data_IF_364819387075
#
_entry.id   IF_364819387075
#
_cell.length_a   1.000
_cell.length_b   1.000
_cell.length_c   1.000
_cell.angle_alpha   90.00
_cell.angle_beta   90.00
_cell.angle_gamma   90.00
#
_symmetry.space_group_name_H-M   'P 1'
#
loop_
_entity.id
_entity.type
_entity.pdbx_description
1 polymer ?
#
# COMPACT_ATOMS: atom_id res chain seq x y z
N UNK A 1 -31.28 12.38 11.33
CA UNK A 1 -30.22 13.54 11.35
C UNK A 1 -29.09 13.07 12.83
N UNK A 2 -27.92 12.90 12.44
CA UNK A 2 -26.76 11.66 13.06
C UNK A 2 -26.89 12.96 13.89
N UNK A 3 -26.73 12.43 15.64
CA UNK A 3 -26.40 13.04 16.76
C UNK A 3 -25.20 13.30 17.30
N UNK A 4 -25.15 14.80 17.28
CA UNK A 4 -24.07 15.51 17.67
C UNK A 4 -22.38 14.54 18.42
N UNK A 5 -23.10 14.03 19.45
CA UNK A 5 -22.53 12.60 19.97
C UNK A 5 -21.73 12.04 18.98
N UNK A 6 -22.40 10.91 18.27
CA UNK A 6 -21.40 10.21 17.16
C UNK A 6 -20.25 11.30 16.98
N UNK A 7 -20.00 12.05 15.93
CA UNK A 7 -18.98 13.24 16.07
C UNK A 7 -18.41 13.73 17.11
N UNK A 8 -18.58 14.01 18.33
CA UNK A 8 -18.16 14.01 19.26
C UNK A 8 -16.79 13.34 19.53
N UNK A 9 -17.33 12.05 19.38
CA UNK A 9 -16.67 10.84 19.94
C UNK A 9 -15.72 10.08 19.09
N UNK A 10 -16.02 10.50 17.52
CA UNK A 10 -14.77 10.06 16.72
C UNK A 10 -13.92 11.46 16.81
N UNK A 11 -14.02 12.65 17.23
CA UNK A 11 -13.11 13.61 17.40
C UNK A 11 -12.22 13.54 18.88
N UNK A 12 -12.61 13.01 20.12
CA UNK A 12 -11.81 12.58 21.06
C UNK A 12 -10.60 11.69 20.74
N UNK A 13 -11.26 10.45 19.93
CA UNK A 13 -10.67 9.34 19.42
C UNK A 13 -9.48 9.95 18.57
N UNK A 14 -9.71 10.94 17.83
CA UNK A 14 -8.98 11.41 16.66
C UNK A 14 -7.60 12.11 17.12
N UNK A 15 -7.72 12.69 18.52
CA UNK A 15 -7.11 13.99 19.28
C UNK A 15 -5.95 12.68 20.00
N UNK A 16 -6.35 11.28 20.14
CA UNK A 16 -5.17 10.56 20.62
C UNK A 16 -4.46 9.85 19.25
N UNK A 17 -4.89 9.89 18.42
CA UNK A 17 -3.82 9.53 16.98
C UNK A 17 -2.62 10.33 16.75
N UNK A 18 -1.19 10.06 17.11
CA UNK A 18 -0.06 10.42 16.76
C UNK A 18 0.19 10.59 15.38
N UNK A 19 -0.44 11.61 14.95
CA UNK A 19 -0.57 12.00 13.34
C UNK A 19 1.02 12.53 13.23
N UNK A 20 1.75 12.99 14.39
CA UNK A 20 3.36 12.86 14.33
C UNK A 20 4.15 12.27 13.65
N UNK A 21 4.10 10.83 13.64
CA UNK A 21 4.61 9.89 13.17
C UNK A 21 4.56 9.95 11.71
N UNK A 22 3.14 9.74 11.42
CA UNK A 22 2.79 9.58 10.07
C UNK A 22 3.64 11.00 9.01
N UNK A 23 3.19 12.49 9.76
CA UNK A 23 4.12 13.63 9.22
C UNK A 23 5.47 13.40 9.19
N UNK A 24 5.98 13.08 9.94
CA UNK A 24 7.49 12.40 10.48
C UNK A 24 8.14 11.71 9.07
N UNK A 25 7.15 10.33 8.91
CA UNK A 25 7.24 9.80 7.81
C UNK A 25 6.95 10.30 6.42
N UNK A 26 6.24 11.17 6.61
CA UNK A 26 6.09 12.17 5.20
C UNK A 26 7.20 12.90 4.76
N UNK A 27 7.91 13.44 6.09
CA UNK A 27 8.71 14.40 5.70
C UNK A 27 10.43 14.14 5.88
N UNK A 28 10.52 12.69 5.96
CA UNK A 28 11.82 11.99 5.54
C UNK A 28 12.75 12.34 4.60
N UNK A 29 13.79 12.63 4.72
CA UNK A 29 15.20 13.01 3.75
C UNK A 29 14.80 11.45 2.49
N UNK A 30 14.57 11.98 1.43
CA UNK A 30 15.05 10.48 -0.09
C UNK A 30 16.24 11.43 -0.92
N UNK A 31 16.91 10.44 -0.93
CA UNK A 31 17.97 10.28 -1.64
C UNK A 31 18.16 9.26 -2.87
N UNK A 32 17.71 9.69 -3.84
CA UNK A 32 18.09 8.60 -5.18
C UNK A 32 18.80 9.10 -6.16
N UNK A 33 19.74 7.82 -6.80
CA UNK A 33 20.80 8.26 -7.59
C UNK A 33 20.26 7.69 -8.90
N UNK A 34 20.13 8.40 -9.75
CA UNK A 34 20.13 7.86 -11.46
C UNK A 34 21.88 7.99 -11.38
N UNK A 35 22.00 6.53 -12.31
CA UNK A 35 23.40 6.70 -12.86
C UNK A 35 23.01 5.49 -14.06
N UNK A 36 23.53 5.75 -15.24
CA UNK A 36 23.61 5.44 -16.72
C UNK A 36 23.69 6.43 -17.54
N UNK A 37 22.81 5.98 -18.75
CA UNK A 37 22.87 6.68 -20.17
C UNK A 37 21.91 8.15 -20.06
N UNK A 38 22.87 9.17 -20.14
CA UNK A 38 21.89 10.45 -19.92
C UNK A 38 20.90 11.12 -20.09
N UNK A 39 19.98 10.48 -20.82
CA UNK A 39 19.10 10.60 -22.20
C UNK A 39 17.73 9.52 -21.32
N UNK A 40 18.38 8.43 -20.72
CA UNK A 40 17.81 7.41 -20.26
C UNK A 40 17.09 8.13 -19.00
N UNK A 41 18.10 8.25 -17.95
CA UNK A 41 18.32 8.94 -16.56
C UNK A 41 17.23 10.22 -16.51
N UNK A 42 17.58 11.12 -17.59
CA UNK A 42 16.95 11.74 -17.60
C UNK A 42 15.37 11.73 -17.90
N UNK A 43 14.90 11.08 -19.01
CA UNK A 43 13.38 10.46 -18.94
C UNK A 43 12.59 9.73 -17.52
N UNK A 44 13.55 8.50 -17.20
CA UNK A 44 12.90 8.68 -16.02
C UNK A 44 12.65 9.47 -15.00
N UNK A 45 13.80 10.62 -14.54
CA UNK A 45 13.55 11.72 -13.78
C UNK A 45 12.52 12.87 -13.84
N UNK A 46 12.14 12.65 -15.04
CA UNK A 46 11.48 13.60 -15.62
C UNK A 46 9.87 12.98 -15.30
N UNK A 47 10.04 11.49 -15.42
CA UNK A 47 8.57 10.77 -15.68
C UNK A 47 8.43 10.72 -14.08
N UNK A 48 8.94 10.70 -12.91
CA UNK A 48 9.12 10.39 -11.57
C UNK A 48 8.65 11.91 -10.82
N UNK A 49 9.27 12.88 -11.80
CA UNK A 49 9.09 14.34 -11.31
C UNK A 49 7.76 15.12 -11.86
N UNK A 50 7.22 14.25 -13.07
CA UNK A 50 5.95 14.85 -13.23
C UNK A 50 5.01 13.89 -12.56
N UNK A 51 3.83 14.73 -12.90
CA UNK A 51 2.34 14.80 -12.32
C UNK A 51 1.16 16.05 -11.46
N UNK A 52 0.39 15.02 -11.43
CA UNK A 52 -0.63 16.33 -10.94
C UNK A 52 -0.06 16.94 -9.25
N UNK A 53 -0.18 18.43 -9.06
CA UNK A 53 0.57 19.14 -8.05
C UNK A 53 -0.33 19.99 -7.17
N UNK A 54 -1.30 19.52 -7.06
CA UNK A 54 -2.62 20.26 -7.08
C UNK A 54 -1.82 21.77 -5.28
N UNK A 55 -0.97 21.09 -4.92
CA UNK A 55 -0.22 21.31 -3.55
C UNK A 55 0.89 22.34 -3.85
N UNK A 56 1.44 22.77 -5.20
CA UNK A 56 2.52 22.98 -5.78
C UNK A 56 3.88 21.90 -5.01
N UNK A 57 4.93 22.08 -5.63
CA UNK A 57 6.34 21.18 -5.57
C UNK A 57 6.71 21.22 -3.51
N UNK A 58 6.78 19.92 -3.45
CA UNK A 58 7.39 19.80 -1.90
C UNK A 58 9.27 19.67 -2.04
N UNK A 59 9.79 21.13 -1.47
CA UNK A 59 11.05 20.27 -1.53
C UNK A 59 11.91 20.43 -3.03
N UNK A 60 13.27 20.53 -2.65
CA UNK A 60 14.20 20.19 -4.06
C UNK A 60 13.73 18.45 -4.38
N UNK A 61 14.30 18.13 -5.73
CA UNK A 61 14.01 17.17 -6.63
C UNK A 61 15.09 16.19 -5.67
N UNK A 62 14.66 15.07 -5.23
CA UNK A 62 15.52 13.64 -4.22
C UNK A 62 16.31 13.19 -5.65
N UNK A 63 15.88 13.08 -6.52
CA UNK A 63 16.91 12.55 -7.71
C UNK A 63 18.27 13.08 -8.45
N UNK A 64 19.20 12.46 -8.30
CA UNK A 64 20.25 12.91 -8.82
C UNK A 64 20.89 12.14 -9.95
N UNK A 65 21.35 13.38 -10.88
CA UNK A 65 21.43 12.12 -12.29
C UNK A 65 23.56 12.17 -12.03
N UNK A 66 23.98 10.90 -12.58
CA UNK A 66 25.10 10.64 -12.29
C UNK A 66 25.58 9.99 -13.04
N UNK A 67 27.08 10.44 -14.03
CA UNK A 67 27.74 9.58 -14.76
C UNK A 67 28.14 7.89 -14.10
N UNK A 68 28.15 7.03 -15.19
CA UNK A 68 28.75 5.65 -14.40
C UNK A 68 30.31 5.45 -14.79
N UNK A 69 30.55 6.31 -15.41
CA UNK A 69 31.89 6.75 -15.78
C UNK A 69 32.82 8.20 -15.08
N UNK A 70 31.95 8.71 -14.28
CA UNK A 70 32.80 9.82 -13.22
C UNK A 70 32.32 8.94 -11.69
N UNK A 71 31.06 8.44 -11.19
CA UNK A 71 30.73 8.26 -10.53
C UNK A 71 31.84 7.92 -9.49
N UNK A 72 31.69 7.66 -8.12
CA UNK A 72 32.32 7.00 -7.32
C UNK A 72 31.60 6.04 -6.22
N UNK A 73 31.75 4.62 -6.61
CA UNK A 73 30.21 3.89 -6.06
C UNK A 73 30.19 4.14 -4.62
N UNK A 74 31.54 4.23 -3.43
CA UNK A 74 31.49 4.28 -2.08
C UNK A 74 30.46 5.53 -1.54
N UNK A 75 30.61 6.52 -2.42
CA UNK A 75 29.74 7.56 -2.02
C UNK A 75 28.57 7.76 -2.17
N UNK A 76 27.55 6.60 -2.34
CA UNK A 76 26.55 6.04 -2.81
C UNK A 76 26.10 5.28 -1.49
N UNK A 77 26.67 5.35 -0.92
CA UNK A 77 26.12 4.16 0.38
C UNK A 77 25.22 4.85 1.51
N UNK A 78 24.87 6.26 1.07
CA UNK A 78 23.90 6.91 1.71
C UNK A 78 22.60 7.23 0.41
N UNK A 79 22.80 6.81 -0.23
CA UNK A 79 21.45 6.71 -1.31
C UNK A 79 20.40 5.49 -0.45
N UNK A 80 19.38 6.48 -0.99
CA UNK A 80 17.95 5.48 -0.46
C UNK A 80 17.25 4.36 -1.20
N UNK A 81 18.05 4.61 -2.99
CA UNK A 81 17.88 3.80 -4.48
C UNK A 81 18.67 4.07 -5.15
N UNK A 82 19.02 3.31 -5.85
CA UNK A 82 19.85 3.54 -7.04
C UNK A 82 19.51 3.05 -7.88
N UNK A 83 19.44 3.57 -9.24
CA UNK A 83 18.36 3.54 -10.93
C UNK A 83 19.84 3.31 -11.41
N UNK A 84 19.77 2.32 -12.06
CA UNK A 84 20.47 2.15 -13.30
C UNK A 84 19.95 2.23 -14.74
N UNK A 85 20.09 3.48 -15.47
CA UNK A 85 19.58 3.61 -16.78
C UNK A 85 20.36 3.35 -18.03
N UNK A 86 20.07 2.36 -18.66
CA UNK A 86 20.76 1.59 -19.87
C UNK A 86 19.55 1.70 -21.29
N UNK A 87 20.56 2.22 -22.00
CA UNK A 87 19.83 2.16 -23.39
C UNK A 87 20.54 0.67 -24.24
N UNK A 88 19.85 0.31 -24.93
CA UNK A 88 19.93 -1.00 -25.56
C UNK A 88 20.84 -0.55 -26.75
N UNK A 89 20.75 0.57 -27.39
CA UNK A 89 21.85 1.19 -27.98
C UNK A 89 22.78 1.29 -27.82
N UNK A 90 23.62 1.30 -26.33
CA UNK A 90 24.72 2.12 -25.90
C UNK A 90 25.29 0.78 -25.47
N UNK A 91 26.40 0.64 -26.22
CA UNK A 91 27.36 -0.68 -25.37
C UNK A 91 28.06 -0.09 -24.05
N UNK A 92 27.43 -0.46 -22.90
CA UNK A 92 28.93 -0.75 -22.22
C UNK A 92 30.54 -0.87 -22.47
N UNK A 93 30.99 0.54 -21.78
CA UNK A 93 32.53 0.37 -21.64
C UNK A 93 33.07 -0.88 -20.64
N UNK A 94 33.98 -0.95 -20.45
CA UNK A 94 34.59 -2.52 -19.26
C UNK A 94 34.67 -1.41 -18.13
N UNK A 95 34.98 -0.43 -17.78
CA UNK A 95 34.84 0.81 -16.91
C UNK A 95 33.26 0.78 -16.26
N UNK A 96 32.39 1.06 -17.10
CA UNK A 96 30.86 1.12 -16.69
C UNK A 96 30.57 -0.39 -16.03
N UNK A 97 30.89 -1.57 -16.57
CA UNK A 97 30.65 -2.77 -16.32
C UNK A 97 31.62 -2.83 -14.81
N UNK A 98 32.61 -2.43 -14.53
CA UNK A 98 33.70 -2.99 -13.09
C UNK A 98 32.23 -2.08 -12.13
N UNK A 99 32.24 -0.72 -13.05
CA UNK A 99 31.35 0.28 -11.76
C UNK A 99 29.99 -0.61 -11.19
N UNK A 100 29.33 -0.99 -12.24
CA UNK A 100 27.98 -1.62 -11.98
C UNK A 100 28.48 -2.80 -10.91
N UNK A 101 29.23 -3.82 -11.41
CA UNK A 101 29.52 -5.23 -11.04
C UNK A 101 29.99 -4.35 -9.05
N UNK A 102 30.70 -3.25 -8.94
CA UNK A 102 31.12 -2.90 -7.53
C UNK A 102 29.66 -2.42 -6.97
N UNK A 103 28.54 -1.79 -7.56
CA UNK A 103 27.56 -1.19 -7.02
C UNK A 103 27.13 -2.48 -6.50
N UNK A 104 26.83 -3.29 -7.24
CA UNK A 104 26.36 -4.53 -6.81
C UNK A 104 26.70 -5.54 -5.59
N UNK A 105 27.96 -5.03 -4.99
CA UNK A 105 28.67 -5.52 -4.10
C UNK A 105 28.01 -4.79 -2.66
N UNK A 106 27.88 -3.46 -3.09
CA UNK A 106 27.31 -2.77 -1.77
C UNK A 106 25.74 -2.86 -1.30
N UNK A 107 25.05 -3.76 -1.86
CA UNK A 107 23.43 -4.19 -1.50
C UNK A 107 23.09 -3.48 -1.12
N UNK A 108 22.30 -2.11 -2.22
CA UNK A 108 21.84 -0.85 -1.82
C UNK A 108 20.67 -1.46 -2.06
N UNK A 109 19.44 -0.84 -2.34
CA UNK A 109 18.05 -1.17 -2.85
C UNK A 109 18.52 -0.60 -4.58
N UNK A 110 18.40 -1.66 -5.19
CA UNK A 110 18.79 -0.93 -6.85
C UNK A 110 17.28 -1.26 -7.89
N UNK A 111 17.64 -0.45 -8.48
CA UNK A 111 16.47 -0.87 -9.67
C UNK A 111 17.32 -0.67 -10.71
N UNK A 112 17.43 -1.67 -12.11
CA UNK A 112 18.31 -1.30 -13.42
C UNK A 112 17.02 -1.53 -14.36
N UNK A 113 16.74 -0.25 -14.82
CA UNK A 113 16.54 -0.32 -16.06
C UNK A 113 16.45 0.11 -17.31
N UNK A 114 15.80 -0.65 -18.48
CA UNK A 114 16.70 -1.33 -19.90
C UNK A 114 15.48 -0.86 -20.29
N UNK A 115 16.01 0.41 -21.44
CA UNK A 115 15.46 1.25 -22.26
C UNK A 115 15.34 0.65 -24.01
N UNK A 116 14.44 0.19 -24.65
CA UNK A 116 14.22 -0.59 -25.94
C UNK A 116 14.23 -2.36 -25.85
N UNK A 117 14.34 -2.85 -25.08
CA UNK A 117 14.60 -4.31 -25.14
C UNK A 117 13.25 -4.67 -24.96
N UNK A 118 12.66 -6.06 -26.00
CA UNK A 118 12.03 -6.85 -25.63
C UNK A 118 12.72 -8.01 -24.90
N UNK A 119 12.59 -8.59 -23.77
CA UNK A 119 12.36 -9.71 -23.78
C UNK A 119 12.55 -10.49 -24.59
N UNK A 120 13.69 -11.23 -24.83
CA UNK A 120 13.41 -12.89 -24.94
C UNK A 120 12.35 -14.00 -24.10
N UNK A 121 11.42 -14.80 -24.49
CA UNK A 121 10.13 -15.48 -23.66
C UNK A 121 11.29 -16.07 -22.53
N UNK A 122 12.47 -16.72 -23.09
CA UNK A 122 13.28 -17.85 -22.29
C UNK A 122 14.61 -16.67 -21.44
N UNK A 123 14.34 -15.86 -20.82
CA UNK A 123 15.21 -15.14 -20.67
C UNK A 123 15.43 -15.47 -19.11
N UNK A 124 16.01 -16.51 -19.06
CA UNK A 124 16.66 -16.58 -17.62
C UNK A 124 16.26 -15.78 -16.61
N UNK A 125 16.36 -16.34 -15.13
CA UNK A 125 16.43 -15.19 -13.69
C UNK A 125 17.83 -14.93 -13.88
N UNK A 126 17.51 -13.52 -13.34
CA UNK A 126 18.78 -12.36 -13.11
C UNK A 126 19.75 -13.46 -12.47
N UNK A 127 21.32 -13.55 -13.12
CA UNK A 127 22.47 -13.47 -12.29
C UNK A 127 22.05 -13.37 -10.60
N UNK A 128 22.41 -14.66 -9.62
CA UNK A 128 22.23 -14.20 -8.58
C UNK A 128 22.59 -13.05 -7.58
N UNK A 129 24.18 -12.67 -8.61
CA UNK A 129 24.87 -11.57 -8.09
C UNK A 129 24.05 -10.15 -8.05
N UNK A 130 23.02 -10.09 -8.45
CA UNK A 130 22.33 -8.95 -8.84
C UNK A 130 20.31 -9.15 -8.17
N UNK A 131 20.49 -10.11 -7.57
CA UNK A 131 18.87 -11.08 -6.60
C UNK A 131 18.69 -9.55 -5.73
N UNK A 132 19.37 -8.67 -5.34
CA UNK A 132 18.69 -7.63 -4.78
C UNK A 132 18.54 -6.18 -5.69
N UNK A 133 18.96 -6.70 -6.59
CA UNK A 133 18.34 -5.28 -7.64
C UNK A 133 16.80 -6.08 -8.50
N UNK A 134 16.35 -5.20 -8.58
CA UNK A 134 14.73 -5.31 -9.56
C UNK A 134 14.98 -5.10 -11.04
N UNK A 135 15.12 -6.14 -12.05
CA UNK A 135 14.89 -5.55 -13.59
C UNK A 135 14.00 -5.53 -13.88
N UNK A 136 13.97 -4.00 -14.66
CA UNK A 136 12.47 -3.10 -15.36
C UNK A 136 13.52 -3.41 -16.63
N UNK A 137 12.38 -4.04 -17.99
CA UNK A 137 12.61 -4.22 -19.11
C UNK A 137 11.03 -2.96 -20.06
N UNK A 138 11.39 -1.90 -20.57
CA UNK A 138 11.11 -1.12 -21.35
C UNK A 138 10.82 -0.87 -22.65
N UNK A 139 10.14 -2.34 -23.19
CA UNK A 139 10.31 -1.99 -24.57
C UNK A 139 10.01 -0.25 -25.64
N UNK A 140 8.64 -0.28 -25.31
CA UNK A 140 8.36 0.79 -25.49
C UNK A 140 7.97 2.03 -24.10
N UNK A 141 8.90 3.22 -24.62
CA UNK A 141 9.14 3.96 -23.29
C UNK A 141 7.64 5.02 -23.47
N UNK A 142 6.88 5.08 -24.79
CA UNK A 142 6.04 6.26 -24.85
C UNK A 142 4.53 5.04 -24.21
N UNK A 143 4.74 3.47 -23.92
CA UNK A 143 3.40 3.29 -23.49
C UNK A 143 3.03 3.74 -22.80
N UNK A 144 1.82 3.65 -22.50
CA UNK A 144 0.88 4.49 -21.21
C UNK A 144 1.24 3.71 -19.86
N UNK A 145 1.84 2.53 -20.13
CA UNK A 145 1.88 1.47 -18.81
C UNK A 145 3.49 1.86 -18.19
N UNK A 146 4.71 2.43 -18.91
CA UNK A 146 5.53 2.24 -18.37
C UNK A 146 5.79 3.46 -17.45
N UNK A 147 5.10 4.52 -17.32
CA UNK A 147 5.02 5.07 -15.61
C UNK A 147 4.59 4.67 -14.65
N UNK A 148 3.85 3.34 -14.34
CA UNK A 148 3.40 2.53 -13.72
C UNK A 148 4.11 1.27 -12.96
N UNK A 149 4.66 1.01 -14.46
CA UNK A 149 5.74 -0.06 -14.01
C UNK A 149 6.98 -0.03 -13.60
N UNK A 150 7.05 1.75 -14.38
CA UNK A 150 8.59 2.28 -13.65
C UNK A 150 8.30 2.38 -12.20
N UNK A 151 7.08 2.96 -11.61
CA UNK A 151 7.00 3.56 -10.46
C UNK A 151 6.88 2.38 -9.12
N UNK A 152 5.68 1.10 -9.73
CA UNK A 152 6.04 -0.19 -9.07
C UNK A 152 7.47 -0.86 -9.12
N UNK A 153 8.36 -0.45 -9.70
CA UNK A 153 9.78 -1.28 -9.59
C UNK A 153 10.81 -0.67 -8.88
N UNK A 154 10.61 1.05 -8.87
CA UNK A 154 11.34 1.76 -7.48
C UNK A 154 10.37 1.06 -6.17
N UNK A 155 8.97 1.13 -5.91
CA UNK A 155 8.46 0.94 -4.66
C UNK A 155 9.04 -0.20 -4.12
N UNK A 156 8.84 -1.48 -5.07
CA UNK A 156 9.19 -2.59 -4.75
C UNK A 156 10.84 -2.78 -3.67
N UNK A 157 11.88 -2.21 -4.55
CA UNK A 157 13.05 -1.54 -3.94
C UNK A 157 13.01 -0.43 -2.83
N UNK A 158 12.82 0.64 -2.86
CA UNK A 158 12.60 1.34 -2.05
C UNK A 158 12.26 1.34 -0.62
N UNK A 159 12.48 1.41 0.42
CA UNK A 159 12.59 0.95 1.78
C UNK A 159 11.13 1.63 2.32
N UNK A 160 10.32 0.41 2.79
CA UNK A 160 8.72 0.86 3.08
C UNK A 160 8.61 2.04 3.73
N UNK A 161 9.02 2.40 4.79
CA UNK A 161 9.42 3.30 5.53
C UNK A 161 9.62 5.19 4.97
N UNK A 162 9.62 5.30 3.61
CA UNK A 162 10.43 6.23 2.71
C UNK A 162 8.94 6.24 1.78
N UNK A 163 8.28 5.46 1.18
CA UNK A 163 6.95 5.44 0.19
C UNK A 163 6.46 6.30 0.06
N UNK A 164 5.96 6.85 1.27
CA UNK A 164 5.21 8.53 1.64
C UNK A 164 5.89 9.38 1.44
N UNK A 165 7.23 9.96 1.83
CA UNK A 165 7.88 10.67 1.37
C UNK A 165 8.48 10.60 -0.11
N UNK A 166 8.46 9.62 -1.01
CA UNK A 166 8.52 9.34 -1.99
C UNK A 166 7.42 10.06 -2.79
N UNK A 167 6.45 9.19 -2.46
CA UNK A 167 4.94 9.93 -3.08
C UNK A 167 4.92 11.20 -3.16
N UNK A 168 5.12 12.35 -1.63
CA UNK A 168 5.26 13.34 -1.17
C UNK A 168 5.96 14.19 -2.31
N UNK A 169 7.18 13.42 -2.78
CA UNK A 169 8.40 14.40 -3.59
C UNK A 169 8.78 14.35 -5.07
N UNK A 170 7.42 13.08 -5.50
CA UNK A 170 7.95 12.30 -6.57
C UNK A 170 6.48 12.47 -6.93
N UNK A 171 5.67 13.05 -7.79
CA UNK A 171 4.59 13.00 -8.21
C UNK A 171 4.42 11.86 -9.02
N UNK A 172 5.26 11.21 -9.75
CA UNK A 172 4.98 9.98 -10.52
C UNK A 172 4.92 8.61 -9.75
N UNK A 173 5.08 9.17 -8.56
CA UNK A 173 4.56 7.89 -7.88
C UNK A 173 3.38 7.66 -6.85
N UNK A 174 2.88 8.56 -7.08
CA UNK A 174 1.80 9.69 -5.86
C UNK A 174 0.46 7.80 -6.41
N UNK A 175 -0.22 7.91 -7.76
CA UNK A 175 -0.93 7.28 -7.57
C UNK A 175 -0.75 5.67 -7.26
N UNK A 176 0.25 4.91 -7.47
CA UNK A 176 0.90 3.32 -6.93
C UNK A 176 0.80 3.77 -5.67
N UNK A 177 1.66 4.80 -4.77
CA UNK A 177 1.73 4.55 -3.45
C UNK A 177 0.16 4.28 -2.81
N UNK A 178 -0.76 5.55 -3.75
CA UNK A 178 -2.48 5.67 -3.39
C UNK A 178 -2.77 4.52 -3.35
N UNK A 179 -2.91 3.52 -4.00
CA UNK A 179 -3.34 2.40 -4.28
C UNK A 179 -2.92 1.35 -3.48
N UNK A 180 -1.54 1.29 -3.06
CA UNK A 180 -0.55 0.22 -2.38
C UNK A 180 -1.42 0.75 -0.81
N UNK A 181 -1.51 2.13 -0.57
CA UNK A 181 -2.25 2.27 1.09
C UNK A 181 -3.85 2.35 0.93
N UNK A 182 -4.31 2.00 -0.07
CA UNK A 182 -5.90 2.35 -0.11
C UNK A 182 -6.21 0.57 -0.27
N UNK A 183 -5.80 -0.46 -0.56
CA UNK A 183 -5.59 -2.14 -0.78
C UNK A 183 -5.02 -1.76 1.12
N UNK A 184 -3.87 -1.54 1.15
CA UNK A 184 -3.04 -2.08 2.86
C UNK A 184 -4.70 -1.60 3.61
N UNK A 185 -5.47 -0.77 3.74
CA UNK A 185 -5.61 -0.32 5.21
C UNK A 185 -7.41 -1.50 4.48
N UNK A 186 -8.01 -1.51 3.74
CA UNK A 186 -8.68 -1.91 3.33
C UNK A 186 -8.64 -3.61 3.63
N UNK A 187 -7.59 -4.20 3.36
CA UNK A 187 -7.06 -5.45 4.08
C UNK A 187 -7.10 -5.77 5.40
N UNK A 188 -6.37 -4.96 6.15
CA UNK A 188 -6.70 -4.25 7.04
C UNK A 188 -7.31 -4.69 8.02
N UNK A 189 -8.48 -3.62 7.52
CA UNK A 189 -9.36 -3.49 8.36
C UNK A 189 -10.53 -5.04 8.09
N UNK A 190 -10.41 -5.24 7.21
CA UNK A 190 -11.32 -6.73 6.62
C UNK A 190 -10.81 -8.02 7.67
N UNK A 191 -9.22 -8.21 7.98
CA UNK A 191 -9.05 -9.23 8.63
C UNK A 191 -8.61 -8.39 10.33
N UNK A 192 -9.35 -7.29 10.60
CA UNK A 192 -9.44 -6.88 12.11
C UNK A 192 -11.26 -7.50 12.31
N UNK A 193 -11.90 -6.99 11.01
CA UNK A 193 -13.28 -7.77 11.10
C UNK A 193 -14.11 -9.04 11.05
N UNK A 194 -12.75 -10.08 10.35
CA UNK A 194 -12.72 -11.20 10.27
C UNK A 194 -12.30 -11.99 11.72
N UNK A 195 -11.49 -11.12 12.43
CA UNK A 195 -10.95 -11.21 13.99
C UNK A 195 -11.80 -11.30 14.81
N UNK A 196 -12.97 -10.16 15.08
CA UNK A 196 -13.99 -10.01 15.25
C UNK A 196 -15.31 -10.62 14.99
N UNK A 197 -15.45 -11.20 14.35
CA UNK A 197 -16.49 -11.84 13.65
C UNK A 197 -16.97 -13.54 14.73
N UNK A 198 -16.05 -14.00 15.11
CA UNK A 198 -16.19 -15.07 16.34
C UNK A 198 -16.64 -14.81 17.33
N UNK A 199 -16.36 -14.00 18.32
CA UNK A 199 -16.82 -14.01 19.50
C UNK A 199 -17.97 -13.21 19.58
N UNK A 200 -18.53 -12.39 18.59
CA UNK A 200 -19.97 -11.58 18.26
C UNK A 200 -21.52 -12.52 18.31
N UNK A 201 -20.65 -14.02 17.56
CA UNK A 201 -21.70 -14.82 18.13
C UNK A 201 -22.45 -15.19 19.25
N UNK A 202 -21.77 -14.69 20.12
CA UNK A 202 -22.03 -14.88 21.70
C UNK A 202 -23.50 -13.64 21.99
N UNK A 203 -24.69 -13.54 22.20
CA UNK A 203 -25.64 -12.28 22.26
C UNK A 203 -25.14 -11.30 23.58
N UNK A 204 -24.13 -12.04 24.69
CA UNK A 204 -23.54 -10.87 25.57
C UNK A 204 -22.83 -9.91 25.16
N UNK A 205 -21.62 -10.30 24.23
CA UNK A 205 -21.15 -9.67 23.50
C UNK A 205 -21.20 -8.35 22.81
N UNK A 206 -22.13 -8.93 22.09
CA UNK A 206 -22.46 -7.87 20.66
C UNK A 206 -22.63 -6.67 20.48
N UNK A 207 -23.00 -5.87 21.89
CA UNK A 207 -22.91 -4.37 22.09
C UNK A 207 -21.68 -3.91 22.05
N UNK A 208 -20.86 -4.01 23.11
CA UNK A 208 -19.16 -3.54 23.58
C UNK A 208 -18.62 -3.78 22.18
N UNK A 209 -18.38 -4.75 21.18
CA UNK A 209 -17.84 -5.34 20.12
C UNK A 209 -18.08 -4.47 19.18
N UNK A 210 -19.58 -4.09 18.51
CA UNK A 210 -19.81 -3.22 17.45
C UNK A 210 -19.21 -1.50 17.56
N UNK A 211 -19.19 -0.76 18.76
CA UNK A 211 -18.86 0.44 19.09
C UNK A 211 -17.44 0.65 19.22
N UNK A 212 -16.64 -0.54 19.20
CA UNK A 212 -15.39 -0.82 19.35
C UNK A 212 -14.69 -0.91 17.62
N UNK A 213 -14.93 -1.37 16.94
CA UNK A 213 -14.92 -1.86 15.68
C UNK A 213 -15.32 -0.87 14.80
N UNK A 214 -16.42 -0.10 15.11
CA UNK A 214 -16.88 1.47 14.34
C UNK A 214 -16.09 2.32 14.88
N UNK A 215 -14.81 2.64 16.11
CA UNK A 215 -13.88 3.13 16.29
C UNK A 215 -12.66 2.67 15.66
N UNK A 216 -11.88 1.51 15.77
CA UNK A 216 -10.70 1.41 15.40
C UNK A 216 -11.07 1.58 13.68
N UNK A 217 -12.28 0.88 12.65
CA UNK A 217 -12.03 1.09 11.47
C UNK A 217 -12.89 2.63 10.87
N UNK A 218 -13.10 3.42 11.89
CA UNK A 218 -13.20 5.22 11.62
C UNK A 218 -11.76 5.62 11.71
N UNK A 219 -10.47 5.28 12.24
CA UNK A 219 -9.64 5.92 13.01
C UNK A 219 -8.64 5.29 11.68
N UNK A 220 -8.65 4.03 11.07
CA UNK A 220 -7.85 3.37 9.96
C UNK A 220 -8.44 4.46 8.76
N UNK A 221 -9.60 4.26 8.95
CA UNK A 221 -9.60 5.19 7.34
C UNK A 221 -9.47 6.73 7.21
N UNK A 222 -9.65 7.25 9.22
CA UNK A 222 -9.08 9.04 9.08
C UNK A 222 -7.16 8.62 8.65
N UNK A 223 -6.53 8.64 9.05
CA UNK A 223 -5.10 8.09 8.88
C UNK A 223 -4.75 7.62 7.74
N UNK A 224 -5.60 6.80 6.40
CA UNK A 224 -5.62 6.42 5.58
C UNK A 224 -5.75 7.61 4.88
N UNK A 225 -6.53 8.43 4.97
CA UNK A 225 -7.16 10.20 4.20
C UNK A 225 -5.83 10.55 4.26
N UNK A 226 -5.34 10.95 5.42
CA UNK A 226 -4.34 12.26 6.00
C UNK A 226 -3.20 11.56 5.05
N UNK A 227 -2.69 10.15 5.05
CA UNK A 227 -1.59 9.83 4.42
C UNK A 227 -1.95 9.96 2.80
N UNK A 228 -2.93 9.97 2.30
CA UNK A 228 -3.15 10.30 0.83
C UNK A 228 -2.79 11.96 0.74
N UNK A 229 -3.33 12.69 1.89
CA UNK A 229 -3.32 13.95 1.61
C UNK A 229 -1.63 14.21 1.52
N UNK A 230 -1.39 14.08 2.28
CA UNK A 230 0.38 13.77 2.72
C UNK A 230 0.90 13.52 1.16
N UNK A 231 0.79 12.46 0.83
CA UNK A 231 1.25 11.62 -0.44
C UNK A 231 1.46 12.59 -1.27
N UNK A 232 0.12 13.33 -1.53
CA UNK A 232 -0.22 14.08 -2.86
C UNK A 232 0.33 15.76 -2.52
N UNK A 233 1.09 15.92 -1.55
CA UNK A 233 1.55 17.48 -1.01
C UNK A 233 0.55 18.09 -0.13
N UNK A 234 -0.63 18.20 0.28
CA UNK A 234 -1.26 18.36 1.45
C UNK A 234 -0.23 19.28 2.19
N UNK A 235 -0.17 20.21 2.63
CA UNK A 235 0.69 20.91 4.18
C UNK A 235 -0.19 20.32 5.24
N UNK A 236 0.88 19.64 5.60
CA UNK A 236 0.63 18.86 7.42
C UNK A 236 -0.21 19.25 7.93
N UNK A 237 -0.88 20.34 8.59
CA UNK A 237 -1.42 21.26 9.12
C UNK A 237 -2.99 20.79 8.24
N UNK A 238 -2.78 20.27 7.05
CA UNK A 238 -4.20 19.89 6.47
C UNK A 238 -5.15 19.01 7.36
N UNK A 239 -4.71 18.20 8.56
CA UNK A 239 -5.26 17.61 9.41
C UNK A 239 -6.45 18.59 10.20
N UNK A 240 -5.96 19.81 10.63
CA UNK A 240 -7.15 20.72 11.25
C UNK A 240 -8.26 21.22 10.47
N UNK A 241 -8.35 21.00 9.03
CA UNK A 241 -9.04 20.77 7.97
C UNK A 241 -9.98 19.71 7.48
N UNK A 242 -8.95 18.79 7.82
CA UNK A 242 -9.69 17.19 6.81
C UNK A 242 -10.85 16.97 7.26
N UNK A 243 -10.85 17.46 8.64
CA UNK A 243 -12.72 17.42 8.78
C UNK A 243 -13.84 17.55 8.31
N UNK A 244 -13.36 19.13 7.96
CA UNK A 244 -14.35 19.55 7.34
C UNK A 244 -14.67 19.55 5.67
N UNK A 245 -13.29 18.52 5.04
CA UNK A 245 -13.68 18.12 4.21
C UNK A 245 -14.09 16.41 3.87
N UNK A 246 -13.74 15.51 4.66
CA UNK A 246 -14.52 14.34 5.01
C UNK A 246 -15.80 13.95 4.72
N UNK A 247 -16.35 15.01 5.21
CA UNK A 247 -17.94 15.00 5.00
C UNK A 247 -18.68 15.33 3.35
N UNK A 248 -17.17 15.69 2.44
CA UNK A 248 -17.29 16.02 1.01
C UNK A 248 -17.13 15.15 0.39
N UNK A 249 -15.75 14.56 0.82
CA UNK A 249 -15.22 13.30 0.26
C UNK A 249 -16.14 12.20 0.65
N UNK A 250 -16.28 11.99 1.35
CA UNK A 250 -17.22 10.73 2.19
C UNK A 250 -18.36 10.07 2.21
N UNK A 251 -19.18 11.11 1.73
CA UNK A 251 -20.73 11.00 2.36
C UNK A 251 -20.79 9.82 3.41
N UNK A 252 -21.70 10.72 4.67
CA UNK A 252 -21.44 10.13 5.79
C UNK A 252 -23.52 9.25 5.47
N UNK A 253 -23.70 9.72 5.18
CA UNK A 253 -25.31 9.54 4.24
C UNK A 253 -25.24 7.56 3.42
N UNK A 254 -23.68 7.64 2.77
CA UNK A 254 -23.94 6.23 1.98
C UNK A 254 -23.56 5.06 2.46
N UNK A 255 -22.93 5.39 3.87
CA UNK A 255 -22.39 4.06 4.36
C UNK A 255 -23.47 3.47 5.12
N UNK A 256 -24.33 4.42 6.11
CA UNK A 256 -26.02 3.95 6.68
C UNK A 256 -26.63 3.36 5.47
N UNK A 257 -26.59 3.35 4.40
CA UNK A 257 -27.19 2.77 3.50
C UNK A 257 -27.33 1.09 3.13
N UNK A 258 -25.49 1.19 3.08
CA UNK A 258 -25.18 -0.09 2.46
C UNK A 258 -24.85 -0.91 3.81
N UNK A 259 -24.76 -0.24 4.92
CA UNK A 259 -25.00 -0.96 6.24
C UNK A 259 -26.13 -1.32 6.99
N UNK A 260 -27.29 -0.82 6.12
CA UNK A 260 -28.50 -1.18 6.76
C UNK A 260 -29.10 -2.43 5.81
N UNK A 261 -28.63 -2.58 4.34
CA UNK A 261 -29.31 -3.48 3.27
C UNK A 261 -28.49 -4.65 3.60
N UNK A 262 -27.60 -4.41 4.09
CA UNK A 262 -26.46 -5.66 4.51
C UNK A 262 -26.79 -6.44 5.90
N UNK A 263 -27.38 -5.61 6.35
CA UNK A 263 -27.55 -5.90 8.29
C UNK A 263 -28.26 -6.80 8.15
N UNK A 264 -29.41 -6.65 7.37
CA UNK A 264 -30.70 -7.03 6.49
C UNK A 264 -30.25 -8.68 5.77
N UNK A 265 -29.23 -9.10 5.66
CA UNK A 265 -28.58 -10.05 5.55
C UNK A 265 -27.51 -11.05 6.40
N UNK A 266 -27.33 -10.48 7.53
CA UNK A 266 -26.38 -10.87 8.99
C UNK A 266 -26.92 -12.14 9.38
N UNK A 267 -27.98 -12.43 9.32
CA UNK A 267 -28.48 -13.61 9.78
C UNK A 267 -28.62 -14.93 9.00
N UNK A 268 -28.23 -14.66 7.88
CA UNK A 268 -28.61 -15.91 6.81
C UNK A 268 -27.01 -16.28 6.10
N UNK A 269 -25.74 -15.13 6.29
CA UNK A 269 -24.87 -15.47 5.10
C UNK A 269 -23.73 -15.46 5.70
N UNK A 270 -23.33 -15.79 7.15
CA UNK A 270 -21.94 -15.82 7.90
C UNK A 270 -21.01 -14.88 7.69
N UNK A 271 -19.71 -14.89 8.21
CA UNK A 271 -18.42 -14.09 7.79
C UNK A 271 -18.44 -13.38 6.68
N UNK A 272 -18.06 -14.12 5.80
CA UNK A 272 -17.56 -13.48 4.33
C UNK A 272 -18.39 -11.95 4.24
N UNK A 273 -19.45 -11.79 4.36
CA UNK A 273 -20.11 -10.53 3.99
C UNK A 273 -19.70 -9.51 4.58
N UNK A 274 -19.41 -9.85 6.29
CA UNK A 274 -18.97 -8.62 6.91
C UNK A 274 -17.63 -8.13 6.79
N UNK A 275 -16.85 -9.42 6.21
CA UNK A 275 -15.19 -8.97 5.88
C UNK A 275 -15.40 -7.92 5.07
N UNK A 276 -16.55 -8.60 3.59
CA UNK A 276 -15.90 -7.85 2.48
C UNK A 276 -16.60 -6.29 2.65
N UNK A 277 -17.95 -6.22 2.85
CA UNK A 277 -17.93 -5.11 3.48
C UNK A 277 -17.08 -3.61 4.13
N UNK A 278 -16.37 -4.22 4.93
CA UNK A 278 -15.23 -3.68 5.72
C UNK A 278 -14.19 -3.21 4.77
N UNK A 279 -14.10 -4.21 4.20
CA UNK A 279 -13.04 -4.13 2.76
C UNK A 279 -13.12 -3.04 1.99
N UNK A 280 -14.58 -3.15 1.05
CA UNK A 280 -15.32 -2.37 0.18
C UNK A 280 -15.51 -0.81 1.21
N UNK A 281 -15.88 -1.05 2.19
CA UNK A 281 -16.29 -0.11 2.89
C UNK A 281 -15.04 1.31 2.95
N UNK A 282 -13.98 0.56 2.85
CA UNK A 282 -12.42 1.61 3.81
C UNK A 282 -11.85 1.77 1.89
N UNK A 283 -12.06 0.89 0.93
CA UNK A 283 -11.54 0.94 -0.50
C UNK A 283 -12.12 2.67 -1.14
N UNK A 284 -13.70 2.20 -1.36
CA UNK A 284 -14.28 3.38 -1.63
C UNK A 284 -14.19 4.72 -0.63
N UNK A 285 -13.78 4.60 0.37
CA UNK A 285 -13.70 5.83 0.85
C UNK A 285 -12.07 6.52 0.97
N UNK A 286 -11.01 5.72 0.27
CA UNK A 286 -9.69 5.65 -0.16
C UNK A 286 -9.34 6.11 -1.52
N UNK A 287 -10.64 5.74 -2.29
CA UNK A 287 -10.56 6.23 -3.84
C UNK A 287 -11.07 7.36 -3.79
N UNK A 288 -12.02 7.88 -3.19
CA UNK A 288 -13.03 8.94 -2.81
C UNK A 288 -12.01 10.50 -2.77
N UNK A 289 -11.00 10.06 -1.71
CA UNK A 289 -9.89 10.69 -0.98
C UNK A 289 -8.90 10.99 -2.38
N UNK A 290 -8.51 10.34 -2.30
CA UNK A 290 -7.61 9.79 -3.52
C UNK A 290 -8.01 10.68 -4.72
N UNK A 291 -9.01 10.93 -5.35
CA UNK A 291 -9.65 11.65 -6.31
C UNK A 291 -9.72 13.23 -6.14
N UNK A 292 -9.73 13.63 -4.80
CA UNK A 292 -10.37 14.62 -4.46
C UNK A 292 -9.27 15.30 -4.19
N UNK A 293 -7.55 14.14 -3.66
CA UNK A 293 -6.46 15.11 -3.78
C UNK A 293 -5.87 15.53 -4.68
N UNK A 294 -5.95 14.44 -5.83
CA UNK A 294 -5.21 14.18 -7.15
C UNK A 294 -5.84 15.58 -7.51
N UNK A 295 -7.25 15.71 -7.71
CA UNK A 295 -7.75 16.39 -8.97
C UNK A 295 -8.79 17.55 -8.62
N UNK A 296 -9.45 17.39 -7.17
CA UNK A 296 -10.08 18.12 -6.54
C UNK A 296 -11.39 17.93 -6.96
N UNK A 297 -11.88 16.39 -7.52
CA UNK A 297 -13.15 15.89 -8.14
C UNK A 297 -13.84 15.79 -6.87
N UNK A 298 -14.99 16.12 -6.70
CA UNK A 298 -16.37 15.57 -5.84
C UNK A 298 -16.77 14.79 -6.84
N UNK A 299 -16.15 13.45 -6.09
CA UNK A 299 -17.08 12.23 -6.80
C UNK A 299 -18.65 12.22 -6.36
N UNK A 300 -19.30 11.85 -7.22
CA UNK A 300 -21.42 12.34 -7.23
C UNK A 300 -21.17 10.60 -6.82
N UNK A 301 -22.62 10.74 -6.25
CA UNK A 301 -23.34 9.57 -5.38
C UNK A 301 -23.34 8.53 -6.61
N UNK A 302 -23.34 8.39 -7.81
CA UNK A 302 -23.37 7.39 -8.66
C UNK A 302 -22.47 7.16 -9.05
N UNK A 303 -21.49 7.54 -9.39
CA UNK A 303 -19.62 7.45 -9.43
C UNK A 303 -19.39 6.52 -7.99
N UNK A 304 -19.65 6.68 -6.81
CA UNK A 304 -19.62 6.69 -5.36
C UNK A 304 -19.89 5.10 -5.12
N UNK A 305 -21.53 4.95 -5.92
CA UNK A 305 -21.69 3.53 -6.04
C UNK A 305 -21.22 2.99 -6.90
N UNK A 306 -20.47 3.17 -8.51
CA UNK A 306 -20.19 2.37 -8.90
C UNK A 306 -19.31 1.65 -8.17
N UNK A 307 -18.27 2.76 -7.73
CA UNK A 307 -16.65 2.28 -7.33
C UNK A 307 -17.02 1.28 -6.25
N UNK A 308 -18.40 1.32 -5.20
CA UNK A 308 -18.75 0.94 -4.56
C UNK A 308 -18.98 -0.51 -4.51
N UNK A 309 -19.84 -0.72 -5.96
CA UNK A 309 -20.07 -2.49 -6.59
C UNK A 309 -19.05 -2.81 -6.97
N UNK A 310 -17.57 -2.38 -7.41
CA UNK A 310 -16.40 -2.90 -7.88
C UNK A 310 -15.93 -3.06 -6.46
N UNK A 311 -15.53 -2.13 -5.55
CA UNK A 311 -14.86 -2.56 -3.84
C UNK A 311 -15.25 -3.58 -3.46
N UNK A 312 -16.83 -4.03 -3.91
CA UNK A 312 -17.69 -5.27 -3.20
C UNK A 312 -17.54 -6.16 -3.70
N UNK A 313 -17.00 -6.67 -5.58
CA UNK A 313 -16.83 -7.32 -5.93
C UNK A 313 -15.16 -8.05 -5.72
N UNK A 314 -14.38 -6.97 -5.17
CA UNK A 314 -13.12 -7.60 -4.69
C UNK A 314 -13.07 -8.22 -3.59
N UNK A 315 -13.69 -7.02 -2.53
CA UNK A 315 -13.83 -7.36 -1.25
C UNK A 315 -14.47 -8.81 -1.05
N UNK A 316 -15.58 -9.53 -1.92
CA UNK A 316 -15.98 -10.98 -1.53
C UNK A 316 -14.73 -11.91 -2.24
N UNK A 317 -14.02 -11.49 -2.65
CA UNK A 317 -12.57 -12.40 -3.72
C UNK A 317 -11.60 -12.47 -2.43
N UNK A 318 -11.17 -11.29 -1.84
CA UNK A 318 -10.58 -10.86 -0.75
C UNK A 318 -11.15 -11.91 0.92
N UNK A 319 -12.63 -11.16 1.21
CA UNK A 319 -13.07 -12.17 2.32
C UNK A 319 -12.81 -13.70 2.26
N UNK A 320 -13.18 -14.48 0.98
CA UNK A 320 -13.26 -15.60 0.61
C UNK A 320 -11.48 -16.50 0.95
N UNK A 321 -11.00 -15.75 0.18
CA UNK A 321 -9.21 -15.96 0.34
C UNK A 321 -8.69 -15.91 2.39
N UNK A 322 -8.88 -14.59 2.80
CA UNK A 322 -8.98 -14.65 4.24
C UNK A 322 -9.76 -15.63 4.78
N UNK A 323 -10.85 -15.46 4.73
CA UNK A 323 -11.45 -17.12 5.56
C UNK A 323 -11.03 -18.20 5.47
N UNK A 324 -10.55 -18.83 3.80
CA UNK A 324 -9.94 -20.03 3.36
C UNK A 324 -8.76 -20.43 4.41
N UNK A 325 -8.26 -19.22 4.62
CA UNK A 325 -6.93 -19.22 5.58
C UNK A 325 -6.67 -19.52 6.48
N UNK A 326 -7.75 -18.84 6.93
CA UNK A 326 -7.97 -18.47 8.86
C UNK A 326 -8.53 -20.29 9.00
N UNK A 327 -9.26 -20.49 8.06
CA UNK A 327 -9.95 -21.86 8.75
C UNK A 327 -8.83 -23.11 8.04
N UNK A 328 -7.70 -22.88 7.36
CA UNK A 328 -6.69 -23.94 7.27
C UNK A 328 -5.84 -23.68 7.98
N UNK A 329 -5.47 -22.40 8.94
CA UNK A 329 -4.28 -22.14 9.62
C UNK A 329 -5.38 -23.16 11.38
N UNK A 330 -6.46 -22.84 11.69
CA UNK A 330 -7.10 -23.29 12.79
C UNK A 330 -7.53 -24.95 12.63
N UNK A 331 -7.83 -25.28 11.22
CA UNK A 331 -7.18 -26.86 11.16
C UNK A 331 -6.12 -27.76 11.55
N UNK A 332 -4.71 -26.86 10.72
CA UNK A 332 -3.49 -26.97 11.06
C UNK A 332 -3.02 -27.26 12.75
N UNK A 333 -3.54 -26.36 13.48
CA UNK A 333 -3.48 -26.24 14.87
C UNK A 333 -4.45 -27.39 15.93
N UNK A 334 -5.70 -27.59 15.51
CA UNK A 334 -6.48 -28.96 15.80
C UNK A 334 -6.37 -29.90 15.57
N UNK A 335 -5.42 -30.10 14.65
CA UNK A 335 -5.02 -31.57 13.65
C UNK A 335 -3.20 -31.67 14.70
N UNK A 336 -2.50 -31.01 14.83
CA UNK A 336 -1.81 -30.91 15.97
C UNK A 336 -1.96 -31.38 17.47
N UNK A 337 -2.97 -30.85 17.76
CA UNK A 337 -3.57 -30.60 19.28
C UNK A 337 -4.07 -32.04 19.66
N UNK A 338 -4.66 -32.86 18.37
CA UNK A 338 -5.27 -34.42 18.55
C UNK A 338 -4.34 -35.45 18.54
N UNK A 339 -3.24 -34.70 17.70
CA UNK A 339 -1.60 -35.77 17.68
C UNK A 339 -1.14 -35.68 19.16
N UNK A 340 -0.52 -34.19 19.79
CA UNK A 340 -0.79 -34.47 20.96
C UNK A 340 -1.33 -35.16 22.07
N UNK A 341 -2.66 -34.87 21.91
CA UNK A 341 -3.34 -35.97 22.60
C UNK A 341 -3.28 -37.39 22.38
N UNK A 342 -3.52 -37.35 21.24
CA UNK A 342 -3.12 -39.23 21.38
C UNK A 342 -1.99 -39.56 21.58
N UNK A 343 -0.70 -39.34 21.29
CA UNK A 343 0.53 -39.41 21.40
C UNK A 343 1.15 -39.57 23.62
N UNK A 344 -0.09 -38.81 23.98
CA UNK A 344 -0.16 -38.97 25.56
C UNK A 344 -1.12 -39.84 26.26
N UNK A 345 -2.49 -40.33 25.14
CA UNK A 345 -2.81 -41.27 26.03
C UNK A 345 -2.30 -42.47 25.11
N UNK A 346 -1.89 -42.78 24.36
CA UNK A 346 -0.50 -44.02 23.87
C UNK A 346 0.31 -43.94 24.77
N UNK A 347 1.22 -43.29 24.92
CA UNK A 347 2.28 -43.41 26.72
C UNK A 347 1.34 -43.85 28.01
N UNK A 348 0.17 -43.39 28.17
CA UNK A 348 -0.39 -43.68 29.26
C UNK A 348 -1.10 -44.64 29.04
N UNK A 349 -1.12 -45.23 28.18
CA UNK A 349 -1.50 -47.14 28.10
C UNK A 349 -0.59 -48.01 27.64
N UNK A 350 1.19 -47.45 27.37
CA UNK A 350 2.13 -47.92 27.73
C UNK A 350 2.29 -48.43 29.17
N UNK A 351 2.42 -47.33 29.72
CA UNK A 351 2.70 -47.44 31.18
C UNK A 351 1.54 -47.83 32.17
N UNK A 352 0.63 -48.40 31.96
CA UNK A 352 -0.27 -49.35 32.43
C UNK A 352 -0.58 -50.77 32.33
N UNK A 353 0.21 -50.99 31.02
CA UNK A 353 0.46 -52.67 30.51
C UNK A 353 1.61 -52.97 31.11
N UNK A 354 2.58 -52.41 32.00
CA UNK A 354 3.66 -52.87 32.68
C UNK A 354 3.15 -52.64 34.53
#
# INVERSE_FOLDING_TARGET
MPGWNGLNIAWNTLREINVEDIRKEAELPLTIVCAGASEVCQSIARRLEQGTQRYGQTGPSPIHLVSLTTIIPDELRHADLVIIGLDRNVRLSARELTVIEHLATLNLPTVVVVWGMVLPADAGPLHPRVAHARLLVVPDPDSPDTNRQLAEAILDRLPASLHLAAARRLPGLRSVVAQQLISSVSFTNASYVLATALPEQIPILTLPFAAADTLVLTKNQAMLVYRLALAYGAPPDIRERLFEVLPVIGGAFIWRQLARTLVGLIPVWGVVPRVAIAYAGTYTTGVAAWRWFAEGEIVNREQLQAIGREALALGKAQAADLVAKARNAGNQHIGRWQRFGQNFLQKWRRKKAR
#
